data_IF_423839979825
#
_entry.id   IF_423839979825
#
_cell.length_a   1.000
_cell.length_b   1.000
_cell.length_c   1.000
_cell.angle_alpha   90.00
_cell.angle_beta   90.00
_cell.angle_gamma   90.00
#
_symmetry.space_group_name_H-M   'P 1'
#
loop_
_entity.id
_entity.type
_entity.pdbx_description
1 polymer ?
#
# COMPACT_ATOMS: atom_id res chain seq x y z
N UNK A 1 8.52 3.67 11.91
CA UNK A 1 9.25 2.83 11.10
C UNK A 1 10.28 3.49 11.26
N UNK A 2 11.73 2.92 11.75
CA UNK A 2 12.70 3.65 12.70
C UNK A 2 13.95 3.20 11.27
N UNK A 3 15.04 4.02 12.05
CA UNK A 3 16.05 3.94 11.38
C UNK A 3 16.89 2.92 11.30
N UNK A 4 16.82 2.16 12.80
CA UNK A 4 17.51 0.93 13.27
C UNK A 4 17.03 -0.47 13.57
N UNK A 5 15.56 -0.18 12.79
CA UNK A 5 14.19 -0.99 13.29
C UNK A 5 15.00 -2.96 12.93
N UNK A 6 14.94 -3.58 14.01
CA UNK A 6 15.74 -5.02 14.24
C UNK A 6 14.52 -5.45 13.41
N UNK A 7 13.06 -5.44 12.99
CA UNK A 7 12.65 -6.11 11.59
C UNK A 7 13.09 -5.14 9.94
N UNK A 8 13.37 -6.36 9.39
CA UNK A 8 13.87 -5.71 8.06
C UNK A 8 13.21 -4.95 7.09
N UNK A 9 11.81 -5.18 7.23
CA UNK A 9 10.33 -4.23 6.48
C UNK A 9 10.58 -3.32 7.07
N UNK A 10 10.82 -2.66 8.14
CA UNK A 10 10.85 -1.84 8.61
C UNK A 10 12.13 -0.82 8.99
N UNK A 11 13.13 -1.29 9.05
CA UNK A 11 14.76 -0.88 8.90
C UNK A 11 14.46 0.24 7.93
N UNK A 12 14.85 1.85 7.63
CA UNK A 12 14.92 2.52 6.88
C UNK A 12 16.60 2.20 6.17
N UNK A 13 17.52 2.03 6.61
CA UNK A 13 18.49 1.47 6.23
C UNK A 13 18.97 0.34 5.32
N UNK A 14 18.09 -0.85 5.92
CA UNK A 14 18.18 -1.99 5.30
C UNK A 14 17.22 -2.15 4.29
N UNK A 15 15.44 -1.64 4.41
CA UNK A 15 14.16 -1.80 3.45
C UNK A 15 14.44 -0.70 2.12
N UNK A 16 15.26 0.45 2.16
CA UNK A 16 15.52 1.17 1.50
C UNK A 16 17.37 0.69 0.77
N UNK A 17 17.82 -0.10 1.19
CA UNK A 17 19.03 -0.65 0.19
C UNK A 17 18.69 -1.57 -1.16
N UNK A 18 19.16 -1.32 -2.28
CA UNK A 18 19.65 -1.90 -3.31
C UNK A 18 20.65 -2.88 -2.85
N UNK A 19 20.00 -4.58 -2.95
CA UNK A 19 20.52 -5.71 -3.35
C UNK A 19 21.13 -5.92 -4.30
N UNK A 20 21.37 -5.00 -5.32
CA UNK A 20 21.80 -5.38 -6.51
C UNK A 20 22.68 -4.19 -6.99
N UNK A 21 22.61 -3.31 -6.51
CA UNK A 21 23.31 -1.91 -6.77
C UNK A 21 24.62 -2.15 -5.08
N UNK A 22 25.81 -2.10 -5.53
CA UNK A 22 26.74 -1.78 -4.02
C UNK A 22 26.90 0.22 -3.76
N UNK A 23 26.76 0.90 -4.26
CA UNK A 23 26.36 2.72 -4.45
C UNK A 23 25.54 2.87 -3.82
N UNK A 24 24.25 2.04 -3.90
CA UNK A 24 22.76 2.31 -2.93
C UNK A 24 22.73 0.94 -1.60
N UNK A 25 23.65 0.38 -1.67
CA UNK A 25 23.58 -0.31 -0.23
C UNK A 25 24.32 0.36 0.75
N UNK A 26 23.24 0.43 2.05
CA UNK A 26 23.41 1.00 3.09
C UNK A 26 23.54 -0.35 4.10
N UNK A 27 24.72 -0.41 5.20
CA UNK A 27 24.58 -1.42 5.94
C UNK A 27 24.27 -0.75 7.27
N UNK A 28 23.81 -1.76 8.27
CA UNK A 28 23.01 -1.04 9.30
C UNK A 28 24.07 -1.48 10.69
N UNK A 29 23.97 0.08 11.63
CA UNK A 29 24.58 -0.53 12.82
C UNK A 29 24.46 -1.82 13.51
N UNK A 30 23.49 -2.27 13.24
CA UNK A 30 22.47 -3.11 14.27
C UNK A 30 22.83 -4.89 13.09
N UNK A 31 23.12 -5.84 13.99
CA UNK A 31 23.88 -7.10 14.12
C UNK A 31 22.87 -7.65 13.29
N UNK A 32 21.56 -7.86 13.60
CA UNK A 32 20.35 -8.46 12.89
C UNK A 32 18.92 -8.21 12.08
N UNK A 33 18.21 -8.66 11.82
CA UNK A 33 16.77 -8.47 11.30
C UNK A 33 16.17 -9.30 11.70
N UNK A 34 16.10 -9.98 12.89
CA UNK A 34 15.56 -11.22 13.75
C UNK A 34 13.86 -11.08 13.72
N UNK A 35 13.70 -9.69 14.17
CA UNK A 35 11.87 -10.15 14.30
C UNK A 35 11.22 -9.28 12.55
N UNK A 36 9.94 -10.20 12.82
CA UNK A 36 9.23 -10.01 11.83
C UNK A 36 7.68 -9.30 12.44
N UNK A 37 7.34 -8.25 11.59
CA UNK A 37 6.49 -7.96 11.64
C UNK A 37 4.90 -8.69 11.29
N UNK A 38 4.13 -8.77 12.35
CA UNK A 38 2.74 -9.64 11.92
C UNK A 38 2.22 -8.81 10.60
N UNK A 39 1.78 -7.59 10.85
CA UNK A 39 1.09 -6.75 9.82
C UNK A 39 2.03 -7.22 7.85
N UNK A 40 2.93 -7.07 8.02
CA UNK A 40 4.35 -7.15 6.98
C UNK A 40 4.02 -8.45 6.33
N UNK A 41 3.98 -9.56 7.40
CA UNK A 41 3.89 -11.31 7.28
C UNK A 41 2.14 -11.24 7.02
N UNK A 42 1.78 -10.46 7.15
CA UNK A 42 -0.16 -10.93 6.78
C UNK A 42 -0.15 -10.34 5.18
N UNK A 43 0.51 -9.20 4.95
CA UNK A 43 0.15 -8.92 3.47
C UNK A 43 0.70 -9.92 2.47
N UNK A 44 2.06 -10.09 3.46
CA UNK A 44 2.97 -11.06 2.43
C UNK A 44 2.21 -12.84 2.01
N UNK A 45 1.17 -13.23 3.12
CA UNK A 45 0.68 -14.30 3.44
C UNK A 45 -0.75 -14.20 2.33
N UNK A 46 -1.18 -12.78 2.34
CA UNK A 46 -2.70 -12.98 1.56
C UNK A 46 -2.24 -12.59 -0.34
N UNK A 47 -1.26 -12.28 -0.54
CA UNK A 47 -0.29 -12.15 -1.54
C UNK A 47 0.04 -13.87 -2.27
N UNK A 48 0.30 -14.24 -1.14
CA UNK A 48 1.06 -15.75 -1.67
C UNK A 48 -0.24 -16.94 -1.83
N UNK A 49 -1.29 -16.27 -0.67
CA UNK A 49 -2.37 -17.29 -0.73
C UNK A 49 -3.46 -16.67 -2.64
N UNK A 50 -3.83 -15.60 -3.20
CA UNK A 50 -4.12 -14.85 -4.02
C UNK A 50 -3.07 -16.17 -5.04
N UNK A 51 -1.82 -15.82 -5.38
CA UNK A 51 -0.52 -16.35 -6.19
C UNK A 51 -1.23 -18.10 -6.26
N UNK A 52 -1.29 -19.11 -4.66
CA UNK A 52 -1.95 -20.01 -5.23
C UNK A 52 -3.27 -20.53 -5.59
N UNK A 53 -4.27 -19.13 -5.78
CA UNK A 53 -5.18 -19.85 -5.67
C UNK A 53 -5.26 -19.60 -7.17
N UNK A 54 -4.66 -18.49 -7.94
CA UNK A 54 -4.48 -18.40 -9.55
C UNK A 54 -3.91 -19.49 -10.17
N UNK A 55 -2.83 -20.13 -9.29
CA UNK A 55 -2.01 -20.91 -10.04
C UNK A 55 -2.87 -22.29 -10.40
N UNK A 56 -3.69 -22.70 -8.90
CA UNK A 56 -4.26 -24.08 -8.28
C UNK A 56 -6.29 -23.82 -9.48
N UNK A 57 -6.31 -23.02 -9.69
CA UNK A 57 -7.89 -22.62 -9.81
C UNK A 57 -8.03 -22.82 -11.63
N UNK A 58 -7.19 -21.83 -12.33
CA UNK A 58 -7.19 -21.40 -13.47
C UNK A 58 -6.78 -22.78 -14.23
N UNK A 59 -6.36 -23.79 -13.72
CA UNK A 59 -6.41 -25.32 -14.63
C UNK A 59 -7.26 -25.91 -15.32
N UNK A 60 -8.63 -25.30 -14.27
CA UNK A 60 -9.86 -26.10 -14.83
C UNK A 60 -10.91 -25.12 -15.47
N UNK A 61 -10.38 -23.80 -15.60
CA UNK A 61 -11.56 -22.84 -15.82
C UNK A 61 -11.36 -21.68 -17.00
N UNK A 62 -9.81 -21.83 -17.53
CA UNK A 62 -9.24 -20.87 -18.17
C UNK A 62 -8.61 -22.03 -19.45
N UNK A 63 -8.11 -21.15 -20.40
CA UNK A 63 -6.91 -21.61 -21.41
C UNK A 63 -5.94 -21.44 -20.96
N UNK A 64 -4.59 -22.01 -21.39
CA UNK A 64 -3.35 -21.98 -21.57
C UNK A 64 -3.06 -19.97 -21.56
N UNK A 65 -3.51 -19.88 -22.75
CA UNK A 65 -2.97 -18.51 -23.00
C UNK A 65 -3.78 -17.42 -21.77
N UNK A 66 -4.97 -17.14 -21.41
CA UNK A 66 -5.46 -16.66 -20.29
C UNK A 66 -5.17 -16.77 -18.90
N UNK A 67 -4.74 -17.93 -18.89
CA UNK A 67 -3.66 -18.10 -17.50
C UNK A 67 -2.43 -17.28 -17.68
N UNK A 68 -1.85 -17.39 -18.20
CA UNK A 68 -0.54 -16.54 -18.48
C UNK A 68 -0.95 -15.31 -18.65
N UNK A 69 -1.81 -14.82 -19.30
CA UNK A 69 -1.99 -13.27 -19.26
C UNK A 69 -2.55 -12.95 -17.36
N UNK A 70 -3.43 -13.56 -17.00
CA UNK A 70 -4.13 -13.37 -15.30
C UNK A 70 -2.90 -13.52 -14.51
N UNK A 71 -1.45 -14.23 -14.72
CA UNK A 71 -0.75 -14.30 -13.87
C UNK A 71 0.78 -13.41 -14.36
N UNK A 72 0.08 -12.98 -15.49
CA UNK A 72 1.64 -11.81 -15.89
C UNK A 72 0.52 -10.54 -14.79
N UNK A 73 -0.41 -10.09 -15.05
CA UNK A 73 -1.10 -9.22 -14.46
C UNK A 73 -1.05 -8.88 -12.60
N UNK A 74 -1.06 -10.42 -12.34
CA UNK A 74 -1.16 -10.80 -10.82
C UNK A 74 0.30 -10.80 -10.32
N UNK A 75 1.16 -10.59 -11.09
CA UNK A 75 2.82 -10.98 -11.04
C UNK A 75 3.19 -9.23 -11.08
N UNK A 76 2.19 -8.44 -11.69
CA UNK A 76 2.54 -7.35 -11.94
C UNK A 76 2.11 -6.26 -10.99
N UNK A 77 1.15 -6.63 -10.39
CA UNK A 77 0.65 -6.20 -9.15
C UNK A 77 0.93 -6.73 -8.04
N UNK A 78 1.17 -7.75 -7.88
CA UNK A 78 2.31 -8.26 -6.72
C UNK A 78 3.66 -7.21 -6.83
N UNK A 79 4.29 -7.12 -7.50
CA UNK A 79 5.19 -6.37 -7.22
C UNK A 79 4.99 -5.01 -6.86
N UNK A 80 4.32 -4.00 -7.95
CA UNK A 80 3.97 -2.76 -7.46
C UNK A 80 3.14 -2.80 -5.76
N UNK A 81 2.72 -3.94 -5.23
CA UNK A 81 2.43 -3.77 -3.73
C UNK A 81 3.83 -3.68 -3.22
N UNK A 82 4.55 -4.43 -3.21
CA UNK A 82 5.55 -4.25 -2.88
C UNK A 82 6.39 -3.10 -2.61
N UNK A 83 6.43 -3.09 -4.28
CA UNK A 83 7.14 -1.40 -4.45
C UNK A 83 6.30 -0.24 -3.60
N UNK A 84 4.97 -0.31 -3.58
CA UNK A 84 4.24 0.27 -2.66
C UNK A 84 4.93 0.45 -0.90
N UNK A 85 5.40 -0.60 -0.13
CA UNK A 85 5.56 -0.75 0.76
C UNK A 85 6.94 -0.14 1.04
N UNK A 86 7.49 -0.08 0.23
CA UNK A 86 8.97 0.61 -0.02
C UNK A 86 8.96 2.17 -0.29
N UNK A 87 7.99 2.49 -1.01
CA UNK A 87 7.50 3.92 -1.44
C UNK A 87 7.48 4.67 -0.09
N UNK A 88 6.26 3.81 0.35
CA UNK A 88 6.34 4.50 2.32
C UNK A 88 7.66 4.39 3.17
N UNK A 89 8.19 3.62 3.08
CA UNK A 89 9.43 3.68 4.02
C UNK A 89 9.98 4.95 3.23
N UNK A 90 10.21 5.27 1.96
CA UNK A 90 10.94 6.39 1.27
C UNK A 90 10.46 7.55 1.69
N UNK A 91 9.18 7.28 2.18
CA UNK A 91 8.13 8.73 2.06
C UNK A 91 8.71 9.46 3.64
N UNK A 92 8.94 8.21 4.92
CA UNK A 92 9.48 8.22 6.33
C UNK A 92 10.56 8.98 5.86
N UNK A 93 11.44 8.23 5.30
CA UNK A 93 12.67 9.06 5.19
C UNK A 93 12.99 9.97 4.68
N UNK A 94 12.18 10.70 3.38
CA UNK A 94 12.15 11.94 3.40
C UNK A 94 11.52 13.34 4.24
N UNK A 95 10.81 12.32 5.39
CA UNK A 95 10.11 13.55 6.15
C UNK A 95 11.31 14.00 7.10
N UNK A 96 12.23 12.70 7.52
CA UNK A 96 13.25 12.83 8.46
C UNK A 96 14.31 14.01 8.12
N UNK A 97 14.80 13.68 6.41
CA UNK A 97 15.38 14.73 5.69
C UNK A 97 14.94 16.04 6.05
N UNK A 98 13.75 15.95 5.21
CA UNK A 98 13.08 17.56 5.47
C UNK A 98 12.97 18.50 7.18
N UNK A 99 12.97 17.35 7.91
CA UNK A 99 12.74 17.94 9.08
C UNK A 99 14.07 18.46 9.63
N UNK A 100 15.27 17.46 9.41
CA UNK A 100 16.47 17.65 9.49
C UNK A 100 17.15 19.06 8.65
N UNK A 101 16.62 19.61 7.44
CA UNK A 101 16.72 20.72 6.72
C UNK A 101 16.54 22.14 7.44
N UNK A 102 15.34 21.65 8.35
CA UNK A 102 14.89 22.88 8.80
C UNK A 102 15.57 23.18 10.37
N UNK A 103 16.39 24.31 10.79
CA UNK A 103 17.17 24.99 11.73
C UNK A 103 16.09 25.27 12.70
N UNK A 104 15.05 24.03 13.11
CA UNK A 104 14.24 24.46 14.02
C UNK A 104 14.39 25.40 15.62
N UNK A 105 15.73 25.11 15.90
CA UNK A 105 16.05 25.95 16.89
C UNK A 105 16.24 27.63 16.30
N UNK A 106 16.56 27.66 14.77
CA UNK A 106 16.90 29.03 14.75
C UNK A 106 15.51 29.42 14.38
N UNK A 107 14.64 29.04 14.16
CA UNK A 107 13.42 29.34 13.74
C UNK A 107 12.72 29.81 15.02
N UNK A 108 12.60 28.94 16.10
CA UNK A 108 12.39 29.32 17.59
C UNK A 108 13.18 30.54 18.26
N UNK A 109 14.34 30.72 18.05
CA UNK A 109 15.11 31.99 19.03
C UNK A 109 14.46 32.89 17.91
N UNK A 110 14.61 33.39 16.47
CA UNK A 110 14.23 34.50 16.34
C UNK A 110 12.40 34.67 16.47
N UNK A 111 11.30 33.24 16.93
CA UNK A 111 10.12 34.28 16.55
C UNK A 111 9.40 34.00 18.09
N UNK A 112 10.57 33.85 18.66
CA UNK A 112 10.19 33.25 20.64
C UNK A 112 9.23 32.01 20.59
N UNK A 113 8.75 31.41 19.65
CA UNK A 113 7.53 30.16 19.47
C UNK A 113 8.38 29.04 19.57
N UNK A 114 8.35 27.94 20.35
CA UNK A 114 9.02 26.59 20.70
C UNK A 114 7.72 25.74 20.00
N UNK A 115 8.60 25.40 18.58
CA UNK A 115 8.00 24.63 17.62
C UNK A 115 8.51 23.22 17.89
N UNK A 116 7.02 22.44 18.56
CA UNK A 116 7.06 20.81 19.10
C UNK A 116 7.45 20.23 17.80
N UNK A 117 6.84 20.15 16.38
CA UNK A 117 6.88 19.52 15.73
C UNK A 117 6.43 20.78 14.29
N UNK A 118 7.24 19.68 13.01
CA UNK A 118 6.86 20.47 12.32
C UNK A 118 6.64 19.30 11.04
N UNK A 119 5.52 19.68 10.71
CA UNK A 119 5.04 17.82 9.57
C UNK A 119 5.04 19.26 8.37
N UNK A 120 5.62 18.64 6.74
CA UNK A 120 5.35 18.39 5.44
C UNK A 120 4.41 17.99 5.13
N UNK A 121 3.53 19.06 4.71
CA UNK A 121 1.98 18.39 3.87
C UNK A 121 2.49 18.13 2.57
N UNK A 122 2.72 17.12 2.60
CA UNK A 122 2.99 16.38 0.90
C UNK A 122 1.62 16.98 -0.10
N UNK A 123 2.14 17.43 -1.03
CA UNK A 123 1.27 17.72 -2.32
C UNK A 123 0.41 16.22 -2.16
N UNK A 124 -0.43 16.68 -2.81
CA UNK A 124 -1.29 15.06 -3.12
C UNK A 124 -1.37 14.42 -4.20
N UNK A 125 -0.24 14.03 -4.72
CA UNK A 125 0.21 13.43 -5.59
C UNK A 125 -0.15 11.95 -5.43
N UNK A 126 -0.88 11.80 -6.26
CA UNK A 126 -1.47 9.93 -5.86
C UNK A 126 -2.53 9.65 -5.40
N UNK A 127 -2.77 10.58 -4.21
CA UNK A 127 -4.04 10.12 -3.41
C UNK A 127 -5.53 10.84 -4.52
N UNK A 128 -5.46 11.70 -5.39
CA UNK A 128 -6.63 12.35 -6.11
C UNK A 128 -7.30 11.36 -7.11
N UNK A 129 -6.68 10.81 -7.25
CA UNK A 129 -7.05 9.64 -8.71
C UNK A 129 -7.65 8.77 -7.33
N UNK A 130 -6.97 7.72 -6.63
CA UNK A 130 -7.74 6.90 -5.64
C UNK A 130 -9.26 7.53 -5.04
N UNK A 131 -9.33 8.56 -4.81
CA UNK A 131 -10.16 9.25 -4.20
C UNK A 131 -11.50 9.69 -5.34
N UNK A 132 -10.76 10.49 -6.68
CA UNK A 132 -11.45 10.31 -7.67
C UNK A 132 -12.46 9.26 -7.75
N UNK A 133 -11.84 7.80 -8.30
CA UNK A 133 -12.92 6.83 -8.04
C UNK A 133 -13.64 5.96 -6.99
N UNK A 134 -13.09 6.49 -5.40
CA UNK A 134 -13.86 5.65 -4.11
C UNK A 134 -14.97 6.77 -3.81
N UNK A 135 -14.50 7.93 -4.10
CA UNK A 135 -15.74 8.69 -3.76
C UNK A 135 -17.09 8.70 -4.80
N UNK A 136 -17.46 8.35 -5.73
CA UNK A 136 -18.30 8.15 -6.02
C UNK A 136 -18.71 6.29 -6.12
N UNK A 137 -17.99 5.44 -5.68
CA UNK A 137 -18.21 4.27 -5.34
C UNK A 137 -19.03 4.03 -4.06
N UNK A 138 -18.37 4.57 -2.86
CA UNK A 138 -19.00 5.18 -1.82
C UNK A 138 -20.14 5.63 -2.23
N UNK A 139 -20.60 6.95 -2.55
CA UNK A 139 -21.95 7.58 -2.85
C UNK A 139 -22.88 6.36 -4.20
N UNK A 140 -22.51 5.35 -4.34
CA UNK A 140 -23.22 4.62 -5.13
C UNK A 140 -23.65 3.61 -3.78
N UNK A 141 -22.63 3.22 -2.99
CA UNK A 141 -23.02 2.00 -1.71
C UNK A 141 -23.96 2.44 -0.83
N UNK A 142 -23.81 4.45 -0.43
CA UNK A 142 -24.66 5.08 0.81
C UNK A 142 -26.29 5.10 0.23
N UNK A 143 -26.05 5.03 -0.99
CA UNK A 143 -27.54 5.42 -2.02
C UNK A 143 -27.98 4.13 -2.02
N UNK A 144 -27.58 3.45 -2.07
CA UNK A 144 -28.56 1.48 -2.01
C UNK A 144 -28.91 1.40 -0.86
N UNK A 145 -28.08 1.50 0.13
CA UNK A 145 -28.35 1.44 1.36
C UNK A 145 -30.23 2.43 2.25
N UNK A 146 -29.94 3.51 1.38
CA UNK A 146 -30.64 4.53 1.50
C UNK A 146 -31.91 4.36 0.86
N UNK A 147 -31.78 3.47 -0.33
CA UNK A 147 -33.26 2.59 -0.47
C UNK A 147 -33.54 1.39 0.17
N UNK A 148 -33.60 1.20 1.31
CA UNK A 148 -34.06 0.08 2.23
C UNK A 148 -33.33 -1.25 1.72
N UNK A 149 -31.93 -1.51 1.41
CA UNK A 149 -31.22 -2.62 1.09
C UNK A 149 -29.95 -2.41 1.93
N UNK A 150 -29.64 -3.83 2.40
CA UNK A 150 -28.57 -4.01 3.44
C UNK A 150 -27.18 -4.35 2.89
N UNK A 151 -26.25 -4.21 3.51
CA UNK A 151 -25.32 -4.66 2.86
C UNK A 151 -24.42 -5.71 3.97
N UNK A 152 -24.34 -6.84 3.76
CA UNK A 152 -24.14 -7.50 5.05
C UNK A 152 -22.70 -8.41 4.60
N UNK A 153 -22.37 -8.27 2.96
CA UNK A 153 -21.46 -8.98 2.72
C UNK A 153 -20.70 -8.84 1.47
N UNK A 154 -19.37 -9.27 0.87
CA UNK A 154 -18.91 -8.35 -0.29
C UNK A 154 -19.83 -8.97 -1.64
N UNK A 155 -20.88 -9.52 -1.83
CA UNK A 155 -21.84 -10.05 -2.94
C UNK A 155 -22.44 -8.99 -2.58
N UNK A 156 -23.41 -8.58 -1.32
CA UNK A 156 -24.43 -7.33 -1.39
C UNK A 156 -23.42 -5.83 -1.75
N UNK A 157 -21.91 -5.64 -1.57
CA UNK A 157 -21.28 -4.64 -1.68
C UNK A 157 -21.10 -5.03 -3.19
N UNK A 158 -20.97 -6.03 -3.78
CA UNK A 158 -20.93 -6.17 -5.10
C UNK A 158 -22.03 -5.85 -6.34
N UNK A 159 -23.25 -5.97 -5.72
CA UNK A 159 -24.37 -5.39 -6.58
C UNK A 159 -24.86 -4.10 -6.17
N UNK A 160 -24.01 -3.46 -5.24
CA UNK A 160 -24.62 -2.26 -5.09
C UNK A 160 -23.63 -1.49 -5.82
N UNK A 161 -22.54 -2.00 -6.29
CA UNK A 161 -21.76 -0.93 -7.51
C UNK A 161 -22.24 -1.48 -8.84
N UNK A 162 -22.79 -2.78 -9.22
CA UNK A 162 -23.73 -2.67 -10.44
C UNK A 162 -24.56 -2.42 -10.50
N UNK A 163 -25.45 -1.85 -9.49
CA UNK A 163 -26.70 -1.24 -10.40
C UNK A 163 -26.43 -0.10 -10.76
N UNK A 164 -25.32 0.76 -10.61
CA UNK A 164 -25.13 1.87 -10.32
C UNK A 164 -23.44 2.31 -10.75
N UNK A 165 -22.92 1.49 -11.93
CA UNK A 165 -21.75 1.69 -12.34
C UNK A 165 -20.88 2.89 -12.15
N UNK A 166 -19.65 3.17 -11.75
CA UNK A 166 -18.95 3.96 -11.52
C UNK A 166 -18.10 4.01 -12.86
N UNK A 167 -18.16 5.27 -13.93
CA UNK A 167 -17.42 4.62 -15.05
C UNK A 167 -16.17 4.67 -15.22
N UNK A 168 -15.63 3.83 -15.79
CA UNK A 168 -14.12 3.30 -16.09
C UNK A 168 -13.57 2.78 -14.91
N UNK A 169 -14.91 2.27 -14.26
CA UNK A 169 -14.42 1.35 -12.67
C UNK A 169 -14.67 -0.26 -13.02
N UNK A 170 -14.31 -0.83 -12.14
CA UNK A 170 -14.92 -2.51 -12.69
C UNK A 170 -15.06 -3.04 -11.17
N UNK A 171 -15.61 -4.05 -10.67
CA UNK A 171 -15.93 -4.20 -9.43
C UNK A 171 -16.00 -5.88 -9.66
N UNK A 172 -15.63 -6.81 -8.82
CA UNK A 172 -15.35 -8.21 -8.60
C UNK A 172 -15.76 -8.53 -7.06
N UNK A 173 -16.05 -9.73 -7.07
CA UNK A 173 -16.36 -10.24 -5.68
C UNK A 173 -15.41 -11.67 -5.43
N UNK A 174 -14.47 -11.76 -5.23
CA UNK A 174 -13.65 -13.11 -4.98
C UNK A 174 -14.08 -13.93 -3.97
N UNK A 175 -14.40 -14.66 -3.33
CA UNK A 175 -14.23 -15.90 -2.30
C UNK A 175 -12.88 -16.17 -1.71
N UNK A 176 -12.39 -16.52 -0.89
CA UNK A 176 -11.23 -17.29 -0.54
C UNK A 176 -11.72 -18.23 0.23
N UNK A 177 -11.27 -19.59 -0.22
CA UNK A 177 -11.40 -20.72 1.02
C UNK A 177 -10.35 -20.62 1.72
#
# INVERSE_FOLDING_TARGET
MDEESECADHCRCFALSDISDKDFQKQCSHSSHHISCERCNELRLVVDEVEACIKNHSSNLYSEEQRDDLLYDFNTSKTKIFAWKCHIMRGVNQEQAKQDAIPIQDVSDRSGIAVECYDFSEPQQGKDVCDRVLCPMKASIRRYCAEWNDILNASDMGKALEERPVKRTTAAVCTLD
#
